data_IF_535621907900
#
_entry.id   IF_535621907900
#
_cell.length_a   1.000
_cell.length_b   1.000
_cell.length_c   1.000
_cell.angle_alpha   90.00
_cell.angle_beta   90.00
_cell.angle_gamma   90.00
#
_symmetry.space_group_name_H-M   'P 1'
#
loop_
_entity.id
_entity.type
_entity.pdbx_description
1 polymer ?
#
# COMPACT_ATOMS: atom_id res chain seq x y z
N UNK A 1 -8.17 -5.04 34.86
CA UNK A 1 -8.26 -5.91 33.56
C UNK A 1 -7.54 -5.12 32.38
N UNK A 2 -6.43 -5.08 32.30
CA UNK A 2 -5.78 -4.04 30.69
C UNK A 2 -5.56 -5.37 29.46
N UNK A 3 -6.94 -5.10 28.86
CA UNK A 3 -7.01 -6.14 27.84
C UNK A 3 -6.22 -5.14 26.85
N UNK A 4 -5.00 -6.00 26.23
CA UNK A 4 -3.95 -5.57 25.09
C UNK A 4 -5.23 -5.42 23.90
N UNK A 5 -5.46 -4.79 23.39
CA UNK A 5 -6.19 -4.65 21.85
C UNK A 5 -5.46 -5.60 21.20
N UNK A 6 -5.47 -5.97 19.84
CA UNK A 6 -5.04 -6.47 19.31
C UNK A 6 -4.27 -4.96 18.23
N UNK A 7 -2.79 -4.76 18.35
CA UNK A 7 -2.06 -3.53 16.90
C UNK A 7 -2.27 -4.48 15.34
N UNK A 8 -3.18 -3.66 14.44
CA UNK A 8 -3.01 -3.95 13.50
C UNK A 8 -1.80 -4.16 12.59
N UNK A 9 -1.69 -5.12 11.75
CA UNK A 9 -0.12 -5.11 11.29
C UNK A 9 -0.64 -4.54 9.77
N UNK A 10 0.64 -4.26 9.26
CA UNK A 10 0.57 -3.36 7.38
C UNK A 10 -0.03 -4.74 6.77
N UNK A 11 0.35 -5.82 7.01
CA UNK A 11 -0.13 -7.38 6.24
C UNK A 11 -1.84 -7.14 6.36
N UNK A 12 -2.27 -6.77 7.26
CA UNK A 12 -3.94 -6.62 7.74
C UNK A 12 -4.86 -5.66 6.93
N UNK A 13 -3.98 -4.67 6.09
CA UNK A 13 -4.28 -3.52 4.87
C UNK A 13 -4.07 -3.91 3.93
N UNK A 14 -5.46 -4.21 3.49
CA UNK A 14 -5.08 -3.83 1.65
C UNK A 14 -5.32 -2.54 1.23
N UNK A 15 -4.87 -2.54 -0.16
CA UNK A 15 -5.01 -1.60 -1.10
C UNK A 15 -6.78 -1.11 -1.31
N UNK A 16 -7.16 -0.36 -1.16
CA UNK A 16 -8.80 -0.14 -1.57
C UNK A 16 -8.49 1.17 -2.60
N UNK A 17 -9.12 1.32 -3.93
CA UNK A 17 -8.98 2.24 -4.84
C UNK A 17 -10.07 3.51 -4.66
N UNK A 18 -11.31 2.98 -3.64
CA UNK A 18 -12.01 3.97 -3.62
C UNK A 18 -11.91 4.90 -2.44
N UNK A 19 -10.89 4.56 -1.60
CA UNK A 19 -10.45 5.46 -0.42
C UNK A 19 -9.36 5.52 -0.82
N UNK A 20 -8.65 5.36 -1.74
CA UNK A 20 -7.49 6.15 -2.21
C UNK A 20 -7.17 7.59 -2.85
N UNK A 21 -6.31 8.27 -1.99
CA UNK A 21 -6.56 9.75 -2.71
C UNK A 21 -5.63 10.06 -3.90
N UNK A 22 -5.40 10.97 -4.26
CA UNK A 22 -4.68 11.54 -5.67
C UNK A 22 -3.22 11.24 -5.13
N UNK A 23 -2.52 11.12 -4.18
CA UNK A 23 -1.08 10.88 -4.04
C UNK A 23 -1.03 9.38 -4.10
N UNK A 24 -1.73 8.67 -3.03
CA UNK A 24 -1.49 6.99 -3.58
C UNK A 24 -1.77 6.48 -4.81
N UNK A 25 -2.80 7.02 -5.75
CA UNK A 25 -2.47 6.31 -7.01
C UNK A 25 -1.28 7.14 -7.56
N UNK A 26 -0.74 7.91 -7.63
CA UNK A 26 0.25 8.68 -8.47
C UNK A 26 1.77 7.93 -7.64
N UNK A 27 1.43 7.41 -6.44
CA UNK A 27 2.86 6.66 -5.95
C UNK A 27 2.32 5.25 -6.43
N UNK A 28 1.54 4.78 -6.09
CA UNK A 28 1.52 3.09 -7.16
C UNK A 28 1.85 3.45 -8.68
N UNK A 29 1.05 4.05 -9.51
CA UNK A 29 1.88 4.65 -10.59
C UNK A 29 3.37 4.65 -10.77
N UNK A 30 3.82 5.20 -9.86
CA UNK A 30 4.78 5.51 -9.87
C UNK A 30 6.20 4.00 -9.42
N UNK A 31 5.91 3.88 -8.43
CA UNK A 31 6.05 1.67 -8.01
C UNK A 31 5.97 0.88 -9.17
N UNK A 32 4.89 0.85 -9.95
CA UNK A 32 4.75 -0.32 -11.12
C UNK A 32 5.69 0.45 -12.20
N UNK A 33 5.75 1.48 -12.59
CA UNK A 33 6.90 2.40 -13.63
C UNK A 33 8.30 1.76 -13.28
N UNK A 34 8.21 2.08 -11.97
CA UNK A 34 10.02 1.25 -11.34
C UNK A 34 9.99 -0.27 -12.16
N UNK A 35 9.28 -0.90 -11.24
CA UNK A 35 9.11 -2.20 -11.67
C UNK A 35 9.31 -2.72 -12.47
N UNK A 36 8.30 -2.28 -13.90
CA UNK A 36 8.18 -2.55 -15.41
C UNK A 36 9.80 -2.19 -16.18
N UNK A 37 10.47 -1.07 -15.51
CA UNK A 37 11.86 -0.81 -16.05
C UNK A 37 13.01 -2.19 -15.32
N UNK A 38 12.69 -2.31 -13.70
CA UNK A 38 13.66 -3.11 -13.49
C UNK A 38 13.45 -4.85 -13.97
N UNK A 39 12.41 -4.52 -14.46
CA UNK A 39 11.58 -6.58 -15.11
C UNK A 39 12.45 -6.66 -16.36
N UNK A 40 12.38 -5.24 -17.02
CA UNK A 40 13.04 -4.94 -18.72
C UNK A 40 15.00 -4.63 -18.30
N UNK A 41 15.09 -4.78 -17.13
CA UNK A 41 17.16 -4.84 -17.20
C UNK A 41 17.69 -6.28 -17.35
#
# INVERSE_FOLDING_TARGET
>A
MNRKLPVAKAEDVEYSEELADMNDREARARAEAADRRAERS
#
